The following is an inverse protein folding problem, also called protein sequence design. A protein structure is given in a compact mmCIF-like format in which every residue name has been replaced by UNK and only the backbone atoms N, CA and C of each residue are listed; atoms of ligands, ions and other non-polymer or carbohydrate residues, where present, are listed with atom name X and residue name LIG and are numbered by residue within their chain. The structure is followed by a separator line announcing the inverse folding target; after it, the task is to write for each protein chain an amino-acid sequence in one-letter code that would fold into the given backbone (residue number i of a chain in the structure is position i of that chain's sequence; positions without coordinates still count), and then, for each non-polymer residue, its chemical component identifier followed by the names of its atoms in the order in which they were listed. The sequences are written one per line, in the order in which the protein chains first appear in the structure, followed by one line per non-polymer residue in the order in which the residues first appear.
data_IF_120858782706
#
_entry.id   IF_120858782706
#
_cell.length_a   1.000
_cell.length_b   1.000
_cell.length_c   1.000
_cell.angle_alpha   90.00
_cell.angle_beta   90.00
_cell.angle_gamma   90.00
#
_symmetry.space_group_name_H-M   'P 1'
#
loop_
_entity.id
_entity.type
_entity.pdbx_description
1 polymer ?
#
# COMPACT_ATOMS: atom_id res chain seq x y z
N UNK A 1 -3.42 -2.51 -16.40
CA UNK A 1 -2.99 -1.67 -15.71
C UNK A 1 -2.98 -1.26 -13.82
N UNK A 2 -1.85 -1.19 -13.45
CA UNK A 2 -2.25 -1.14 -11.71
C UNK A 2 -2.50 0.32 -11.60
N UNK A 3 -3.70 0.82 -10.84
CA UNK A 3 -3.40 2.33 -10.04
C UNK A 3 -3.37 2.22 -8.77
N UNK A 4 -2.41 2.98 -8.54
CA UNK A 4 -1.76 2.56 -7.11
C UNK A 4 -1.94 3.83 -6.08
N UNK A 5 -2.26 4.06 -4.69
CA UNK A 5 -2.43 4.88 -3.90
C UNK A 5 -1.45 4.69 -2.69
N UNK A 6 -0.82 5.51 -2.11
CA UNK A 6 0.24 5.31 -1.58
C UNK A 6 -0.31 6.09 -0.47
N UNK A 7 -0.40 5.49 0.82
CA UNK A 7 -0.44 6.02 2.04
C UNK A 7 0.29 5.30 3.31
N UNK A 8 1.40 6.75 3.81
CA UNK A 8 2.28 6.83 4.79
C UNK A 8 2.47 8.27 5.23
N UNK A 9 2.44 8.43 6.20
CA UNK A 9 2.84 9.81 6.97
C UNK A 9 4.16 10.54 6.73
N UNK A 10 5.25 9.60 6.27
CA UNK A 10 6.28 9.87 6.13
C UNK A 10 7.05 10.74 4.70
N UNK A 11 7.03 11.99 4.51
CA UNK A 11 6.89 12.60 3.02
C UNK A 11 7.92 12.08 2.22
N UNK A 12 8.92 11.72 3.00
CA UNK A 12 10.51 11.14 2.62
C UNK A 12 9.95 9.84 1.88
N UNK A 13 9.38 8.76 2.11
CA UNK A 13 8.89 7.71 2.17
C UNK A 13 8.10 7.55 0.75
N UNK A 14 7.00 8.66 0.63
CA UNK A 14 5.84 8.54 -0.34
C UNK A 14 6.93 8.97 -1.40
N UNK A 15 7.63 10.30 -1.23
CA UNK A 15 8.90 10.58 -2.41
C UNK A 15 9.72 9.60 -2.81
N UNK A 16 10.07 9.07 -2.21
CA UNK A 16 10.83 7.72 -3.00
C UNK A 16 9.76 6.73 -3.57
N UNK A 17 8.87 6.21 -2.93
CA UNK A 17 8.13 5.48 -3.60
C UNK A 17 7.77 6.08 -4.78
N UNK A 18 7.14 7.43 -4.45
CA UNK A 18 6.77 7.80 -6.19
C UNK A 18 8.15 7.93 -7.22
N UNK A 19 8.98 8.54 -7.06
CA UNK A 19 10.41 8.35 -8.31
C UNK A 19 10.62 7.24 -8.51
N UNK A 20 10.08 5.88 -7.87
CA UNK A 20 10.33 4.40 -8.13
C UNK A 20 9.35 4.36 -8.74
N UNK A 21 7.80 3.88 -8.53
CA UNK A 21 6.79 3.99 -9.14
C UNK A 21 7.04 4.54 -10.72
N UNK A 22 7.31 5.58 -10.62
CA UNK A 22 7.52 6.51 -12.14
C UNK A 22 8.50 5.60 -13.02
N UNK A 23 9.20 5.61 -12.55
CA UNK A 23 10.07 4.48 -13.53
C UNK A 23 9.80 3.07 -14.07
N UNK A 24 8.43 2.71 -13.48
CA UNK A 24 7.79 1.19 -14.10
C UNK A 24 6.98 1.50 -15.04
N UNK A 25 6.47 0.92 -16.02
CA UNK A 25 5.85 0.86 -17.25
C UNK A 25 4.27 0.21 -16.54
N UNK A 26 3.17 0.12 -16.90
CA UNK A 26 1.80 -0.65 -16.55
C UNK A 26 1.56 0.19 -15.28
N UNK A 27 1.87 1.01 -14.62
CA UNK A 27 1.46 1.61 -12.92
C UNK A 27 1.28 3.03 -13.41
N UNK A 28 0.41 3.10 -12.60
CA UNK A 28 -0.23 4.80 -12.80
C UNK A 28 -0.54 5.10 -10.95
N UNK A 29 0.16 6.36 -10.92
CA UNK A 29 0.24 6.27 -9.23
C UNK A 29 -0.80 7.57 -9.36
N UNK A 30 -1.99 6.93 -8.56
CA UNK A 30 -3.09 8.32 -8.34
C UNK A 30 -3.71 8.95 -7.45
N UNK A 31 -2.74 8.90 -6.39
CA UNK A 31 -2.72 9.36 -4.72
C UNK A 31 -1.86 9.38 -4.08
N UNK A 32 -1.72 10.10 -3.04
CA UNK A 32 -1.12 10.06 -1.87
C UNK A 32 -1.56 10.36 -0.83
N UNK A 33 -1.80 9.58 0.32
CA UNK A 33 -2.25 10.06 1.46
C UNK A 33 -1.50 9.85 2.73
N UNK A 34 -1.62 10.74 3.79
CA UNK A 34 -0.48 11.22 4.94
C UNK A 34 -1.00 10.60 6.22
N UNK A 35 -3.02 10.61 6.33
CA UNK A 35 -3.30 9.93 7.16
C UNK A 35 -4.60 9.15 6.85
N UNK A 36 -5.32 8.35 7.80
CA UNK A 36 -5.96 7.79 7.67
C UNK A 36 -7.10 8.21 6.91
N UNK A 37 -7.60 9.26 7.42
CA UNK A 37 -8.83 10.21 6.93
C UNK A 37 -8.86 10.37 5.40
N UNK A 38 -7.34 10.81 4.93
CA UNK A 38 -7.15 11.07 3.48
C UNK A 38 -7.16 9.88 2.77
N UNK A 39 -6.75 8.86 3.21
CA UNK A 39 -6.86 7.56 2.68
C UNK A 39 -8.39 6.74 2.32
N UNK A 40 -8.85 7.05 3.12
CA UNK A 40 -10.40 6.42 3.17
C UNK A 40 -10.99 7.22 1.66
N UNK A 41 -10.63 8.55 2.33
CA UNK A 41 -11.26 9.79 1.21
C UNK A 41 -10.94 9.34 -0.34
N UNK A 42 -9.54 9.14 -0.49
CA UNK A 42 -9.13 8.97 -2.08
C UNK A 42 -9.27 7.50 -2.43
N UNK A 43 -9.48 6.60 -1.46
CA UNK A 43 -9.54 5.17 -2.07
C UNK A 43 -11.35 5.27 -2.79
N UNK A 44 -12.15 6.37 -2.19
CA UNK A 44 -13.21 6.08 -3.07
C UNK A 44 -13.92 7.02 -3.90
N UNK A 45 -12.55 8.28 -3.72
CA UNK A 45 -12.54 8.92 -5.33
C UNK A 45 -11.48 8.43 -6.23
N UNK A 46 -10.64 8.30 -6.33
CA UNK A 46 -9.71 7.21 -6.84
C UNK A 46 -10.02 6.32 -7.68
N UNK A 47 -10.85 5.39 -6.92
CA UNK A 47 -10.51 3.93 -7.14
C UNK A 47 -9.27 2.93 -7.20
N UNK A 48 -8.51 3.16 -6.75
CA UNK A 48 -7.28 2.69 -6.97
C UNK A 48 -7.41 1.00 -6.99
N UNK A 49 -6.58 0.29 -7.46
CA UNK A 49 -6.35 -1.29 -7.52
C UNK A 49 -5.62 -2.08 -6.78
N UNK A 50 -4.89 -1.10 -6.41
CA UNK A 50 -3.52 -1.36 -5.24
C UNK A 50 -3.74 -0.53 -4.22
N UNK A 51 -3.37 -0.90 -3.10
CA UNK A 51 -3.07 0.38 -1.73
C UNK A 51 -1.66 -0.34 -1.48
N UNK A 52 -0.55 0.90 -1.34
CA UNK A 52 0.56 0.75 -0.89
C UNK A 52 0.46 1.22 0.87
N UNK A 53 0.29 0.52 1.62
CA UNK A 53 -0.18 1.00 2.96
C UNK A 53 1.10 0.91 4.28
N UNK A 54 1.62 1.90 4.61
CA UNK A 54 2.47 1.91 5.93
C UNK A 54 0.94 1.40 7.07
N UNK A 55 2.11 0.18 7.76
CA UNK A 55 1.34 -0.09 8.82
C UNK A 55 0.93 0.87 10.01
N UNK A 56 2.44 1.92 10.41
CA UNK A 56 2.08 2.59 11.58
C UNK A 56 0.99 3.63 11.09
N UNK A 57 0.51 3.93 9.78
CA UNK A 57 -0.70 4.55 9.81
C UNK A 57 -2.07 4.42 10.21
N UNK A 58 -1.88 3.10 10.62
CA UNK A 58 -3.53 2.26 10.99
C UNK A 58 -3.36 1.82 11.95
N UNK A 59 -2.22 1.47 13.01
CA UNK A 59 -1.46 0.88 13.93
C UNK A 59 -2.86 0.83 15.00
N UNK A 60 -2.94 2.26 15.30
CA UNK A 60 -3.81 2.95 16.37
C UNK A 60 -5.52 2.32 15.89
N UNK A 61 -5.55 2.02 15.06
CA UNK A 61 -7.02 1.32 14.49
C UNK A 61 -6.94 0.25 13.21
N UNK A 62 -5.85 -0.93 13.46
CA UNK A 62 -5.96 -1.73 12.82
C UNK A 62 -7.10 -2.73 11.82
N UNK A 63 -8.36 -2.48 12.20
CA UNK A 63 -9.32 -2.82 12.23
C UNK A 63 -9.31 -2.42 10.54
N UNK A 64 -9.10 -1.13 10.53
CA UNK A 64 -9.34 -0.56 8.96
C UNK A 64 -8.90 -1.75 8.17
N UNK A 65 -7.74 -1.97 8.05
CA UNK A 65 -7.60 -3.00 7.13
C UNK A 65 -8.77 -4.06 6.83
N UNK A 66 -9.18 -5.12 7.49
CA UNK A 66 -10.51 -6.07 7.00
C UNK A 66 -11.56 -5.11 6.69
N UNK A 67 -11.58 -3.84 7.05
CA UNK A 67 -13.09 -3.29 6.78
C UNK A 67 -12.79 -2.68 5.37
N UNK A 68 -11.33 -2.52 5.23
CA UNK A 68 -11.15 -1.93 3.72
C UNK A 68 -11.30 -3.64 2.71
N UNK A 69 -11.06 -4.50 2.98
CA UNK A 69 -11.23 -5.71 2.32
C UNK A 69 -12.42 -6.02 2.42
N UNK A 70 -13.35 -6.17 2.96
CA UNK A 70 -14.88 -6.01 3.18
C UNK A 70 -15.46 -5.53 1.55
N UNK A 71 -15.05 -3.86 2.20
CA UNK A 71 -15.62 -2.96 1.32
C UNK A 71 -15.45 -2.88 -0.27
N UNK A 72 -14.36 -3.21 -0.11
CA UNK A 72 -13.13 -2.77 -1.60
C UNK A 72 -13.03 -4.37 -2.11
N UNK A 73 -13.58 -5.52 -2.05
CA UNK A 73 -13.15 -6.98 -2.26
C UNK A 73 -11.92 -7.00 -3.47
N UNK A 74 -12.29 -6.38 -4.54
CA UNK A 74 -10.57 -6.26 -5.14
C UNK A 74 -9.92 -5.33 -5.06
N UNK A 75 -9.71 -4.49 -4.51
CA UNK A 75 -8.68 -3.90 -3.61
C UNK A 75 -7.21 -4.63 -2.94
N UNK A 76 -6.26 -4.45 -4.07
CA UNK A 76 -4.99 -5.24 -2.98
C UNK A 76 -4.28 -4.43 -2.30
N UNK A 77 -3.70 -4.63 -0.95
CA UNK A 77 -3.17 -4.34 -0.44
C UNK A 77 -1.77 -4.78 -0.45
N UNK A 78 -0.94 -3.97 -0.22
CA UNK A 78 0.66 -4.24 -0.40
C UNK A 78 1.02 -3.57 1.42
N UNK A 79 1.23 -4.11 2.84
CA UNK A 79 1.84 -3.53 3.77
C UNK A 79 3.25 -3.15 3.86
N UNK A 80 3.31 -1.99 3.77
CA UNK A 80 4.96 -2.03 4.13
C UNK A 80 5.29 -1.09 5.97
N UNK A 81 6.20 -1.69 6.38
CA UNK A 81 6.49 -1.26 7.65
C UNK A 81 8.14 -1.26 7.67
N UNK A 82 8.36 -0.24 8.63
CA UNK A 82 9.95 -0.22 9.58
C UNK A 82 10.14 -1.37 10.88
N UNK A 83 9.01 -2.53 10.87
CA UNK A 83 9.16 -3.08 11.90
C UNK A 83 8.91 -4.28 11.38
N UNK A 84 9.43 -5.41 11.03
CA UNK A 84 9.26 -7.13 10.13
C UNK A 84 8.80 -7.28 11.69
N UNK A 85 8.30 -7.13 12.71
CA UNK A 85 7.69 -7.94 13.45
C UNK A 85 6.32 -7.88 13.56
N UNK A 86 5.44 -7.16 13.00
CA UNK A 86 4.44 -6.64 12.13
C UNK A 86 3.95 -7.59 11.30
N UNK A 87 4.43 -8.39 10.54
CA UNK A 87 4.08 -8.92 9.09
C UNK A 87 3.42 -10.27 9.41
N UNK A 88 3.09 -10.55 10.37
CA UNK A 88 1.96 -12.10 10.26
C UNK A 88 0.76 -10.98 10.96
N UNK A 89 0.69 -9.51 11.76
CA UNK A 89 0.00 -8.90 11.85
C UNK A 89 -0.69 -8.62 10.50
N UNK A 90 0.03 -8.03 9.37
CA UNK A 90 -0.58 -7.55 8.10
C UNK A 90 -1.31 -8.81 7.78
N UNK A 91 -0.57 -9.64 7.59
CA UNK A 91 -0.80 -10.86 6.79
C UNK A 91 -2.04 -11.64 7.44
N UNK A 92 -2.46 -11.28 8.20
CA UNK A 92 -3.55 -12.16 8.89
C UNK A 92 -4.90 -11.00 8.74
N UNK A 93 -4.70 -9.78 8.53
CA UNK A 93 -5.33 -8.61 8.32
C UNK A 93 -5.95 -8.42 7.45
N UNK A 94 -5.30 -9.14 6.55
CA UNK A 94 -5.67 -9.17 5.00
C UNK A 94 -4.84 -8.78 3.29
N UNK A 95 -3.76 -8.35 4.06
CA UNK A 95 -2.39 -7.67 3.12
C UNK A 95 -1.69 -9.01 1.96
N UNK A 96 -2.42 -8.84 1.14
CA UNK A 96 -1.58 -9.66 -0.10
C UNK A 96 -0.04 -9.96 -0.02
N UNK A 97 0.57 -8.84 0.39
CA UNK A 97 2.27 -8.97 0.50
C UNK A 97 2.54 -7.41 1.94
N UNK A 98 3.89 -8.44 2.22
CA UNK A 98 4.34 -7.50 2.98
C UNK A 98 5.55 -7.10 2.67
N UNK A 99 5.68 -5.66 2.47
CA UNK A 99 7.47 -5.50 2.14
C UNK A 99 8.14 -4.84 3.43
N UNK A 100 9.08 -4.68 4.14
CA UNK A 100 9.46 -4.09 5.12
C UNK A 100 10.45 -2.99 4.62
N UNK A 101 10.46 -1.70 4.96
CA UNK A 101 11.02 -0.40 4.63
C UNK A 101 12.44 -0.87 4.44
N UNK A 102 13.22 -1.62 4.91
CA UNK A 102 14.64 -1.83 4.98
C UNK A 102 14.76 -2.64 3.47
N UNK A 103 13.86 -3.30 2.99
CA UNK A 103 13.99 -4.54 1.92
C UNK A 103 14.59 -3.46 0.83
N UNK A 104 15.61 -4.14 -0.20
CA UNK A 104 15.63 -3.45 -1.52
C UNK A 104 14.75 -2.97 -2.55
N UNK A 105 14.47 -2.07 -3.17
CA UNK A 105 13.40 -1.68 -3.73
C UNK A 105 12.70 -2.89 -4.69
N UNK A 106 13.65 -3.44 -5.32
CA UNK A 106 12.60 -4.86 -6.29
C UNK A 106 12.10 -5.84 -5.26
N UNK A 107 12.11 -5.86 -4.03
CA UNK A 107 11.10 -6.38 -3.17
C UNK A 107 9.51 -6.05 -3.45
N UNK A 108 9.60 -4.77 -3.27
CA UNK A 108 8.03 -3.87 -4.07
C UNK A 108 7.72 -4.27 -5.34
N UNK A 109 8.77 -4.12 -6.27
CA UNK A 109 8.56 -4.14 -7.60
C UNK A 109 7.94 -5.42 -8.12
N UNK A 110 8.54 -6.41 -7.29
CA UNK A 110 8.56 -7.91 -7.84
C UNK A 110 7.21 -8.13 -7.17
N UNK A 111 6.64 -7.70 -6.14
CA UNK A 111 4.99 -7.86 -5.71
C UNK A 111 3.85 -6.97 -6.52
N UNK A 112 4.67 -6.04 -7.18
CA UNK A 112 3.25 -5.17 -7.93
C UNK A 112 3.51 -6.14 -9.34
N UNK A 113 4.52 -6.30 -10.10
CA UNK A 113 4.63 -7.38 -10.72
C UNK A 113 3.98 -8.79 -10.50
N UNK A 114 3.95 -9.22 -9.57
CA UNK A 114 2.81 -10.90 -9.37
C UNK A 114 1.28 -10.12 -9.44
N UNK A 115 0.90 -8.71 -9.26
CA UNK A 115 -0.52 -8.31 -8.97
C UNK A 115 -0.53 -8.00 -10.72
N UNK A 116 0.02 -7.45 -11.01
CA UNK A 116 -0.11 -7.07 -12.34
C UNK A 116 -0.48 -7.99 -13.28
N UNK A 117 0.53 -8.96 -13.08
CA UNK A 117 -0.05 -10.47 -13.79
C UNK A 117 -1.02 -11.67 -13.59
N UNK A 118 -1.41 -10.87 -12.44
CA UNK A 118 -2.17 -11.84 -11.80
C UNK A 118 -4.05 -12.32 -12.86
#
# INVERSE_FOLDING_TARGET
MLRILIADDDAEVRSALRILLKSQSGLTLVGEAANALDLLKQIETEYPTVLILDWGLIAPAPDILPGLRDRYPALRVIVISGRAEVRAAALNAGAEAFISKGDPPDRLLMALQKLRDA
#
